data_IF_386086426018
#
_entry.id   IF_386086426018
#
_cell.length_a   1.000
_cell.length_b   1.000
_cell.length_c   1.000
_cell.angle_alpha   90.00
_cell.angle_beta   90.00
_cell.angle_gamma   90.00
#
_symmetry.space_group_name_H-M   'P 1'
#
loop_
_entity.id
_entity.type
_entity.pdbx_description
1 polymer ?
#
# COMPACT_ATOMS: atom_id res chain seq x y z
N UNK A 1 7.86 -1.82 -25.11
CA UNK A 1 6.92 -2.12 -24.60
C UNK A 1 6.65 -1.35 -23.03
N UNK A 2 5.90 -0.56 -23.01
CA UNK A 2 5.85 0.17 -21.66
C UNK A 2 6.57 -1.10 -20.41
N UNK A 3 7.26 0.29 -19.51
CA UNK A 3 8.16 -0.71 -18.64
C UNK A 3 6.91 -0.17 -17.09
N UNK A 4 5.79 0.28 -17.29
CA UNK A 4 4.77 0.55 -16.13
C UNK A 4 4.04 -0.31 -15.79
N UNK A 5 4.18 -1.28 -14.89
CA UNK A 5 4.25 -2.42 -14.49
C UNK A 5 4.09 -2.21 -13.12
N UNK A 6 3.26 -3.03 -12.15
CA UNK A 6 3.36 -3.60 -10.58
C UNK A 6 3.52 -4.96 -10.67
N UNK A 7 4.44 -5.08 -9.80
CA UNK A 7 4.72 -7.00 -8.95
C UNK A 7 4.49 -6.78 -7.71
N UNK A 8 3.67 -7.58 -7.47
CA UNK A 8 3.25 -7.51 -5.97
C UNK A 8 4.07 -8.73 -5.10
N UNK A 9 4.62 -8.12 -3.75
CA UNK A 9 5.51 -9.29 -2.97
C UNK A 9 4.90 -9.42 -1.87
N UNK A 10 3.84 -9.20 -1.30
CA UNK A 10 3.02 -9.27 0.05
C UNK A 10 1.35 -8.48 -0.45
N UNK A 11 0.47 -9.28 0.89
CA UNK A 11 -0.46 -9.05 0.21
C UNK A 11 -1.76 -8.58 1.72
N UNK A 12 -0.85 -9.50 2.26
CA UNK A 12 -1.94 -9.43 3.59
C UNK A 12 -1.91 -8.55 4.70
N UNK A 13 -2.60 -7.99 5.32
CA UNK A 13 -2.55 -7.02 6.98
C UNK A 13 -2.29 -7.27 7.66
N UNK A 14 -1.88 -6.77 8.72
CA UNK A 14 -1.65 -6.82 10.16
C UNK A 14 -0.55 -7.88 10.39
N UNK A 15 -0.77 -9.23 9.76
CA UNK A 15 1.05 -10.56 10.12
C UNK A 15 0.60 -11.09 9.33
N UNK A 16 1.95 -11.60 8.88
CA UNK A 16 2.21 -12.78 7.82
C UNK A 16 1.46 -13.87 8.51
N UNK A 17 1.06 -14.62 7.35
CA UNK A 17 -0.03 -15.92 7.87
C UNK A 17 0.30 -16.98 6.42
N UNK A 18 1.46 -17.26 6.33
CA UNK A 18 1.47 -18.58 5.43
C UNK A 18 1.09 -19.73 5.70
N UNK A 19 0.73 -20.30 4.76
CA UNK A 19 -0.40 -21.50 5.37
C UNK A 19 -1.21 -22.28 3.89
N UNK A 20 -1.42 -23.36 3.97
CA UNK A 20 -2.03 -24.17 3.05
C UNK A 20 -3.52 -23.59 2.53
N UNK A 21 -3.73 -22.84 3.16
CA UNK A 21 -4.88 -21.82 3.24
C UNK A 21 -4.87 -20.83 2.67
N UNK A 22 -3.67 -20.53 2.00
CA UNK A 22 -3.35 -18.57 1.41
C UNK A 22 -2.41 -18.62 0.37
N UNK A 23 -2.40 -19.79 0.13
CA UNK A 23 -1.21 -20.22 -1.16
C UNK A 23 -1.53 -19.65 -2.48
N UNK A 24 -2.81 -19.25 -2.56
CA UNK A 24 -3.48 -18.70 -3.74
C UNK A 24 -3.50 -17.17 -3.56
N UNK A 25 -3.50 -16.22 -2.78
CA UNK A 25 -3.14 -14.99 -2.39
C UNK A 25 -2.39 -14.82 -1.92
N UNK A 26 -1.33 -15.70 -1.46
CA UNK A 26 -0.65 -15.34 -0.30
C UNK A 26 -0.21 -14.85 0.91
N UNK A 27 0.66 -15.06 1.66
CA UNK A 27 0.95 -14.75 3.23
C UNK A 27 1.46 -13.82 3.28
N UNK A 28 2.67 -13.29 2.68
CA UNK A 28 2.96 -11.93 3.05
C UNK A 28 2.48 -10.62 3.31
N UNK A 29 2.97 -9.89 4.13
CA UNK A 29 2.54 -8.42 4.26
C UNK A 29 2.69 -7.72 3.36
N UNK A 30 1.88 -6.55 3.79
CA UNK A 30 2.01 -5.14 2.72
C UNK A 30 3.37 -5.10 1.83
N UNK A 31 3.72 -5.35 0.77
CA UNK A 31 5.14 -4.83 -0.18
C UNK A 31 5.00 -4.78 -1.80
N UNK A 32 4.99 -3.65 -2.38
CA UNK A 32 4.80 -3.56 -3.87
C UNK A 32 6.07 -3.30 -4.65
N UNK A 33 6.33 -3.44 -5.83
CA UNK A 33 7.81 -2.87 -6.77
C UNK A 33 7.16 -2.70 -8.59
N UNK A 34 7.34 -0.99 -7.95
CA UNK A 34 6.57 -0.38 -9.31
C UNK A 34 7.59 -0.41 -10.48
N UNK A 35 7.49 -1.22 -11.30
CA UNK A 35 8.73 -1.00 -12.50
C UNK A 35 8.18 0.51 -13.57
N UNK A 36 9.22 1.08 -14.03
CA UNK A 36 9.00 2.74 -14.53
C UNK A 36 10.07 2.53 -15.81
N UNK A 37 9.97 3.59 -16.17
CA UNK A 37 10.81 3.92 -17.61
C UNK A 37 12.19 3.68 -16.94
N UNK A 38 12.33 4.22 -16.32
CA UNK A 38 13.93 4.73 -15.60
C UNK A 38 14.53 3.12 -14.81
N UNK A 39 15.78 3.22 -14.50
CA UNK A 39 16.22 2.17 -13.61
C UNK A 39 16.26 2.48 -12.33
N UNK A 40 15.26 3.13 -11.47
CA UNK A 40 15.26 3.53 -10.17
C UNK A 40 13.79 2.43 -9.65
N UNK A 41 14.27 1.88 -8.95
CA UNK A 41 13.53 0.81 -8.17
C UNK A 41 12.15 1.59 -7.01
N UNK A 42 11.18 1.81 -7.79
CA UNK A 42 9.88 2.51 -6.51
C UNK A 42 9.10 1.59 -6.01
N UNK A 43 9.29 0.99 -4.62
CA UNK A 43 8.89 0.02 -3.84
C UNK A 43 7.41 0.33 -2.75
N UNK A 44 6.35 0.20 -2.77
CA UNK A 44 5.05 0.53 -1.56
C UNK A 44 5.08 -0.35 -0.24
N UNK A 45 6.21 0.34 0.82
CA UNK A 45 5.79 -0.44 1.94
C UNK A 45 6.94 -1.74 1.85
N UNK A 46 7.43 -1.94 3.42
CA UNK A 46 8.44 -2.70 3.53
C UNK A 46 8.23 -3.67 4.08
N UNK A 47 6.70 -4.45 4.32
CA UNK A 47 6.36 -5.46 5.16
C UNK A 47 7.61 -7.13 4.34
N UNK A 48 6.62 -8.14 5.08
CA UNK A 48 7.44 -9.30 5.26
C UNK A 48 8.01 -9.49 3.40
N UNK A 49 6.87 -9.48 2.52
CA UNK A 49 7.21 -9.61 0.90
C UNK A 49 8.53 -8.76 0.95
N UNK A 50 9.00 -7.67 1.60
CA UNK A 50 10.20 -7.14 1.27
C UNK A 50 11.26 -8.15 1.08
N UNK A 51 11.66 -8.85 2.01
CA UNK A 51 12.75 -10.17 1.79
C UNK A 51 12.89 -10.75 0.61
N UNK A 52 11.59 -11.08 0.39
CA UNK A 52 11.38 -11.98 -1.24
C UNK A 52 11.46 -11.36 -2.19
N UNK A 53 11.05 -10.06 -2.20
CA UNK A 53 11.58 -8.87 -3.01
C UNK A 53 13.15 -8.84 -3.24
N UNK A 54 14.05 -8.32 -2.04
CA UNK A 54 15.52 -8.31 -2.24
C UNK A 54 15.96 -9.57 -2.53
N UNK A 55 15.62 -11.14 -2.02
CA UNK A 55 16.27 -12.46 -3.19
C UNK A 55 15.93 -12.51 -3.86
N UNK A 56 15.20 -11.40 -4.92
CA UNK A 56 15.46 -11.93 -6.34
C UNK A 56 16.01 -10.28 -7.02
N UNK A 57 16.66 -9.84 -6.12
CA UNK A 57 18.17 -8.91 -6.40
C UNK A 57 19.09 -9.70 -7.59
N UNK A 58 19.72 -9.00 -8.13
CA UNK A 58 21.11 -9.27 -8.51
C UNK A 58 21.97 -8.37 -7.22
N UNK A 59 22.62 -8.69 -6.75
CA UNK A 59 22.95 -7.54 -5.36
C UNK A 59 24.20 -8.17 -6.01
N UNK A 60 25.03 -8.14 -7.14
CA UNK A 60 26.09 -8.32 -7.88
C UNK A 60 26.50 -6.61 -8.16
N UNK A 61 24.83 -6.16 -8.38
CA UNK A 61 24.91 -4.71 -9.30
C UNK A 61 24.56 -3.78 -8.13
N UNK A 62 24.97 -2.31 -8.19
CA UNK A 62 24.68 -1.36 -7.73
C UNK A 62 22.91 -1.46 -7.72
N UNK A 63 21.95 -0.93 -6.78
CA UNK A 63 20.83 -0.55 -7.08
C UNK A 63 20.46 1.00 -6.19
N UNK A 64 19.26 1.47 -7.40
CA UNK A 64 18.71 2.74 -6.44
C UNK A 64 17.11 2.51 -6.34
N UNK A 65 17.53 2.84 -5.19
CA UNK A 65 16.10 2.18 -5.02
C UNK A 65 15.43 3.27 -4.04
N UNK A 66 13.70 3.57 -4.28
CA UNK A 66 12.82 4.89 -3.47
C UNK A 66 12.18 3.87 -2.99
N UNK A 67 12.25 3.74 -2.09
CA UNK A 67 10.96 2.59 -0.84
C UNK A 67 10.06 3.57 0.00
N UNK A 68 8.86 3.66 -0.17
CA UNK A 68 8.17 4.16 0.47
C UNK A 68 6.92 3.73 1.69
N UNK A 69 7.28 3.89 2.48
CA UNK A 69 6.39 3.76 3.81
C UNK A 69 5.03 4.28 4.17
N UNK A 70 3.99 3.83 3.88
CA UNK A 70 2.46 4.23 4.05
C UNK A 70 2.63 4.87 5.42
N UNK A 71 2.82 4.18 6.12
CA UNK A 71 2.53 4.58 7.96
C UNK A 71 3.47 3.31 8.68
N UNK A 72 3.81 3.39 9.91
CA UNK A 72 5.15 2.47 10.42
C UNK A 72 4.28 1.27 11.43
N UNK A 73 3.06 0.89 10.44
CA UNK A 73 2.70 -0.26 11.63
C UNK A 73 3.59 -1.73 11.20
N UNK A 74 3.62 -2.46 12.26
CA UNK A 74 4.99 -3.62 12.09
C UNK A 74 4.94 -4.61 10.69
N UNK A 75 3.26 -4.99 10.25
CA UNK A 75 2.94 -5.24 8.90
C UNK A 75 3.63 -4.41 7.75
N UNK A 76 3.84 -3.46 8.09
CA UNK A 76 4.45 -2.32 6.62
C UNK A 76 5.61 -2.01 6.45
N UNK A 77 6.61 -2.49 7.95
CA UNK A 77 8.08 -2.33 8.25
C UNK A 77 8.89 -3.07 7.94
N UNK A 78 8.07 -4.59 8.94
CA UNK A 78 9.40 -5.58 9.17
C UNK A 78 9.60 -6.61 8.84
N UNK A 79 9.67 -6.61 6.92
CA UNK A 79 10.61 -7.30 5.95
C UNK A 79 11.77 -5.98 6.06
N UNK A 80 12.03 -4.69 6.58
CA UNK A 80 13.10 -4.24 6.00
C UNK A 80 14.76 -4.76 7.01
N UNK A 81 14.15 -5.64 8.31
CA UNK A 81 15.70 -5.90 8.83
C UNK A 81 16.46 -6.72 8.07
N UNK A 82 15.10 -7.63 7.07
CA UNK A 82 15.45 -8.88 6.16
C UNK A 82 15.82 -8.78 4.82
N UNK A 83 15.70 -7.00 4.33
CA UNK A 83 16.03 -6.77 3.04
C UNK A 83 17.74 -6.77 2.81
N UNK A 84 17.97 -7.34 1.96
CA UNK A 84 19.66 -7.67 1.73
C UNK A 84 20.27 -7.00 1.12
N UNK A 85 19.60 -5.83 0.74
CA UNK A 85 20.17 -4.58 -0.02
C UNK A 85 20.59 -3.87 0.62
N UNK A 86 20.17 -3.18 1.77
CA UNK A 86 20.64 -2.68 3.26
C UNK A 86 22.22 -2.77 3.75
N UNK A 87 22.44 -4.27 3.44
CA UNK A 87 23.74 -4.63 3.60
C UNK A 87 25.26 -4.27 2.51
N UNK A 88 24.25 -4.26 1.42
CA UNK A 88 25.46 -4.44 0.38
C UNK A 88 26.06 -2.86 -0.25
N UNK A 89 27.33 -2.88 0.04
CA UNK A 89 28.44 -1.17 -0.39
C UNK A 89 27.67 -0.93 -2.20
N UNK A 90 27.05 0.19 -2.61
CA UNK A 90 27.01 0.86 -3.90
C UNK A 90 26.03 0.88 -3.97
N UNK A 91 24.64 0.43 -2.89
CA UNK A 91 23.55 0.26 -3.36
C UNK A 91 22.80 2.18 -2.50
N UNK A 92 22.18 2.66 -3.69
CA UNK A 92 21.17 3.87 -2.98
C UNK A 92 20.66 3.64 -2.82
N UNK A 93 19.37 4.22 -1.26
CA UNK A 93 18.56 3.58 -0.99
C UNK A 93 17.52 4.60 -0.53
N UNK A 94 16.62 5.62 -0.97
CA UNK A 94 16.15 6.61 -0.17
C UNK A 94 14.79 6.12 0.24
N UNK A 95 14.77 5.94 1.52
CA UNK A 95 13.21 5.56 2.43
C UNK A 95 12.65 7.06 2.61
N UNK A 96 11.11 6.86 1.72
CA UNK A 96 10.00 8.07 2.28
C UNK A 96 9.06 7.44 2.92
N UNK A 97 8.58 8.49 4.07
CA UNK A 97 7.50 8.08 4.34
C UNK A 97 6.70 9.18 5.24
N UNK A 98 5.65 9.01 6.02
CA UNK A 98 4.58 9.97 6.74
C UNK A 98 5.70 10.96 7.77
N UNK A 99 6.02 11.85 7.99
CA UNK A 99 6.41 12.90 9.15
C UNK A 99 5.34 12.47 10.07
N UNK A 100 6.08 12.08 11.47
CA UNK A 100 5.21 12.30 12.59
C UNK A 100 5.89 13.09 13.15
N UNK A 101 4.83 12.77 14.69
CA UNK A 101 4.89 14.04 15.59
C UNK A 101 5.75 13.63 17.07
N UNK A 102 6.30 12.14 16.63
CA UNK A 102 7.09 11.48 18.18
C UNK A 102 8.28 11.77 18.25
N UNK A 103 8.72 10.91 16.76
CA UNK A 103 9.74 10.03 15.86
C UNK A 103 10.23 10.64 14.75
N UNK A 104 11.44 10.41 14.61
CA UNK A 104 11.97 10.79 13.22
C UNK A 104 11.17 9.34 12.46
N UNK A 105 11.38 9.39 10.96
CA UNK A 105 10.93 8.25 10.76
C UNK A 105 12.25 7.58 10.36
N UNK A 106 13.46 7.95 10.65
CA UNK A 106 14.86 7.46 10.64
C UNK A 106 14.79 6.64 11.94
N UNK A 107 14.33 7.09 12.99
CA UNK A 107 13.72 6.61 14.52
C UNK A 107 12.86 4.82 15.14
N UNK A 108 11.92 5.46 14.18
CA UNK A 108 11.60 4.51 13.98
C UNK A 108 11.94 3.07 13.41
N UNK A 109 12.23 3.69 12.20
CA UNK A 109 12.96 2.30 11.52
C UNK A 109 14.35 1.90 12.01
N UNK A 110 14.52 2.41 12.67
CA UNK A 110 15.91 2.10 13.64
C UNK A 110 15.48 1.23 14.59
N UNK A 111 14.69 1.49 15.31
CA UNK A 111 13.86 0.79 16.28
C UNK A 111 13.67 -0.60 16.04
N UNK A 112 13.61 -0.84 15.49
CA UNK A 112 13.25 -2.66 14.34
C UNK A 112 14.67 -3.24 14.50
N UNK A 113 15.90 -2.29 14.24
CA UNK A 113 16.93 -2.99 14.64
C UNK A 113 17.70 -2.37 15.58
N UNK A 114 16.75 -2.17 16.71
CA UNK A 114 17.65 -2.62 18.22
C UNK A 114 18.42 -3.79 18.85
N UNK A 115 19.25 -4.30 19.11
CA UNK A 115 19.86 -5.24 19.56
C UNK A 115 19.32 -6.24 20.52
N UNK A 116 18.34 -5.52 20.97
CA UNK A 116 17.51 -6.21 21.94
C UNK A 116 16.48 -7.72 20.94
N UNK A 117 15.86 -7.14 20.08
CA UNK A 117 15.07 -7.70 19.05
C UNK A 117 15.38 -8.36 17.90
N UNK A 118 16.73 -7.71 17.30
CA UNK A 118 17.70 -8.10 15.81
C UNK A 118 19.44 -7.59 16.07
N UNK A 119 19.69 -8.97 15.51
CA UNK A 119 21.23 -8.87 15.93
C UNK A 119 22.24 -7.95 15.32
N UNK A 120 21.66 -7.33 14.40
CA UNK A 120 22.52 -6.42 13.30
C UNK A 120 22.06 -4.74 13.34
N UNK A 121 23.07 -4.42 13.62
CA UNK A 121 22.69 -2.48 14.24
C UNK A 121 22.77 -1.85 13.48
N UNK A 122 22.19 -0.86 13.14
CA UNK A 122 22.13 0.41 11.52
C UNK A 122 23.32 0.76 11.69
N UNK A 123 24.95 0.80 12.48
CA UNK A 123 25.76 0.99 11.79
C UNK A 123 26.57 -0.46 11.63
N UNK A 124 25.80 -1.51 10.95
CA UNK A 124 26.27 -2.35 10.44
C UNK A 124 25.50 -2.24 8.87
N UNK A 125 24.73 -1.61 8.53
CA UNK A 125 24.20 -1.37 7.06
C UNK A 125 25.36 -0.38 6.11
N UNK A 126 25.51 -1.01 4.95
CA UNK A 126 26.43 -0.78 3.95
C UNK A 126 25.82 0.10 3.15
N UNK A 127 24.77 -0.13 2.99
CA UNK A 127 24.04 1.05 1.50
C UNK A 127 24.15 2.35 2.29
N UNK A 128 23.94 3.23 0.89
CA UNK A 128 23.94 4.58 0.80
C UNK A 128 22.05 4.85 1.13
N UNK A 129 22.07 5.05 2.85
CA UNK A 129 21.09 5.46 3.02
C UNK A 129 19.99 6.76 3.49
N UNK A 130 19.15 6.84 2.42
CA UNK A 130 18.27 8.83 3.03
C UNK A 130 17.05 8.46 3.63
N UNK A 131 16.70 9.13 4.59
CA UNK A 131 15.48 9.08 5.21
C UNK A 131 14.67 10.61 4.65
N UNK A 132 13.06 10.54 4.11
CA UNK A 132 12.91 11.73 3.59
C UNK A 132 11.37 11.62 4.16
N UNK A 133 10.92 12.66 4.79
CA UNK A 133 9.66 13.28 5.27
C UNK A 133 8.84 13.32 4.46
N UNK A 134 7.76 12.86 4.51
CA UNK A 134 6.41 13.34 3.24
C UNK A 134 5.24 14.14 4.64
N UNK A 135 4.60 14.89 3.66
CA UNK A 135 3.54 15.29 4.39
C UNK A 135 1.76 15.11 3.25
N UNK A 136 0.88 15.23 3.73
CA UNK A 136 -0.15 15.24 2.93
C UNK A 136 -0.03 16.51 1.41
N UNK A 137 -0.56 16.01 0.31
CA UNK A 137 -0.81 17.44 -0.72
C UNK A 137 0.54 17.27 -1.26
N UNK A 138 1.50 17.08 -1.36
CA UNK A 138 2.88 17.08 -1.29
C UNK A 138 3.05 16.63 -3.00
N UNK A 139 3.54 16.94 -3.79
CA UNK A 139 3.75 16.34 -5.43
C UNK A 139 5.86 16.80 -5.81
N UNK A 140 6.18 15.59 -6.07
CA UNK A 140 7.51 15.99 -6.34
C UNK A 140 7.90 15.05 -7.87
N UNK A 141 8.84 15.44 -8.42
CA UNK A 141 8.78 13.94 -9.73
C UNK A 141 10.12 13.35 -9.41
N UNK A 142 10.13 12.20 -9.28
CA UNK A 142 11.17 10.96 -9.22
C UNK A 142 11.35 10.48 -10.06
N UNK A 143 12.61 10.29 -11.44
CA UNK A 143 13.27 9.83 -12.51
C UNK A 143 12.26 9.54 -13.65
N UNK A 144 11.62 11.06 -13.78
CA UNK A 144 10.94 10.99 -14.49
C UNK A 144 8.95 10.69 -14.20
N UNK A 145 8.79 10.20 -12.98
CA UNK A 145 7.63 10.18 -12.26
C UNK A 145 6.94 11.16 -11.74
N UNK A 146 5.70 11.11 -11.68
CA UNK A 146 5.23 12.19 -10.77
C UNK A 146 4.55 11.67 -9.65
N UNK A 147 4.92 11.73 -8.38
CA UNK A 147 4.05 11.37 -6.94
C UNK A 147 3.68 12.53 -6.47
N UNK A 148 2.29 12.39 -6.04
CA UNK A 148 1.61 12.98 -5.24
C UNK A 148 0.74 12.17 -4.00
N UNK A 149 0.88 12.47 -2.75
CA UNK A 149 0.43 12.09 -1.44
C UNK A 149 -0.61 12.69 -0.76
N UNK A 150 -1.52 11.99 -0.22
CA UNK A 150 -2.76 12.12 0.62
C UNK A 150 -2.78 11.54 2.03
N UNK A 151 -3.03 11.96 2.55
CA UNK A 151 -3.31 11.66 4.48
C UNK A 151 -4.63 10.60 4.08
N UNK A 152 -4.34 9.83 4.75
CA UNK A 152 -5.52 8.70 4.77
C UNK A 152 -6.58 8.61 6.20
N UNK A 153 -7.43 8.05 6.51
CA UNK A 153 -7.95 7.66 7.82
C UNK A 153 -7.76 6.46 8.44
N UNK A 154 -6.32 6.38 9.25
CA UNK A 154 -5.97 5.44 9.68
C UNK A 154 -5.53 6.03 11.27
N UNK A 155 -5.66 5.11 12.51
CA UNK A 155 -4.95 6.00 13.30
C UNK A 155 -3.32 6.29 13.64
N UNK A 156 -2.67 5.80 12.82
CA UNK A 156 -1.48 7.08 13.00
C UNK A 156 -1.26 7.67 11.65
N UNK A 157 -0.37 8.41 11.67
CA UNK A 157 -0.18 9.54 10.55
C UNK A 157 -0.17 8.46 9.12
N UNK A 158 -0.66 8.06 7.84
CA UNK A 158 -0.92 7.11 6.78
C UNK A 158 -1.00 7.94 5.83
N UNK A 159 -0.05 7.62 4.87
CA UNK A 159 -0.26 8.18 3.21
C UNK A 159 -0.16 7.34 2.18
N UNK A 160 -1.30 7.73 0.97
CA UNK A 160 -1.81 7.07 -0.04
C UNK A 160 -0.51 7.97 -0.95
N UNK A 161 -0.70 6.57 -1.96
CA UNK A 161 0.71 7.33 -2.96
C UNK A 161 -0.21 7.34 -4.54
N UNK A 162 -0.09 8.35 -5.47
CA UNK A 162 -0.40 8.59 -6.62
C UNK A 162 0.74 8.91 -7.68
N UNK A 163 0.80 7.92 -8.31
CA UNK A 163 2.06 7.51 -9.60
C UNK A 163 1.75 8.17 -11.24
N UNK A 164 2.18 9.08 -11.67
CA UNK A 164 1.72 9.18 -12.99
C UNK A 164 2.97 9.09 -13.59
N UNK A 165 2.72 8.10 -14.49
CA UNK A 165 4.01 7.91 -15.81
C UNK A 165 3.55 8.24 -17.24
N UNK A 166 3.89 8.96 -18.03
CA UNK A 166 3.32 8.81 -19.71
C UNK A 166 1.71 8.76 -19.69
N UNK A 167 1.13 9.83 -18.81
CA UNK A 167 -0.60 9.65 -18.80
C UNK A 167 -1.37 8.58 -18.31
N UNK A 168 -0.35 6.85 -17.50
CA UNK A 168 -0.48 6.13 -16.73
C UNK A 168 -0.91 6.48 -15.45
N UNK A 169 -1.70 6.20 -14.63
CA UNK A 169 -2.31 6.65 -13.09
C UNK A 169 -1.74 5.29 -12.26
N UNK A 170 -1.11 4.95 -11.71
CA UNK A 170 -1.07 4.10 -10.68
C UNK A 170 -1.66 4.55 -9.22
N UNK A 171 -2.25 4.39 -8.23
CA UNK A 171 -2.45 4.61 -7.02
C UNK A 171 -2.69 3.02 -6.14
N UNK A 172 -2.00 3.63 -5.15
CA UNK A 172 -1.50 3.09 -3.93
C UNK A 172 -2.29 3.48 -2.30
N UNK A 173 -3.57 2.98 -2.31
CA UNK A 173 -4.45 3.60 -1.15
C UNK A 173 -4.04 2.01 -0.21
N UNK A 174 -2.89 2.40 0.96
CA UNK A 174 -2.73 1.85 1.68
C UNK A 174 -4.04 1.60 2.69
N UNK A 175 -3.92 1.29 4.58
CA UNK A 175 -4.59 1.46 5.17
C UNK A 175 -5.63 2.79 5.40
N UNK A 176 -6.82 2.44 5.22
CA UNK A 176 -8.03 3.47 4.98
C UNK A 176 -9.29 2.94 5.04
N UNK A 177 -9.47 3.90 6.12
CA UNK A 177 -11.22 3.79 6.57
C UNK A 177 -12.05 4.98 5.82
N UNK A 178 -13.15 4.90 5.41
CA UNK A 178 -13.99 6.34 4.90
C UNK A 178 -14.66 7.62 6.07
N UNK A 179 -14.34 8.00 6.08
CA UNK A 179 -14.38 9.06 6.77
C UNK A 179 -15.91 8.88 7.51
N UNK A 180 -16.41 9.00 8.76
CA UNK A 180 -17.67 9.00 9.11
C UNK A 180 -18.08 9.95 10.26
N UNK A 181 -19.07 10.34 10.71
CA UNK A 181 -19.27 11.06 12.21
C UNK A 181 -19.32 10.20 13.27
N UNK A 182 -17.88 10.70 14.27
CA UNK A 182 -17.51 10.17 15.75
C UNK A 182 -18.50 10.48 16.28
N UNK A 183 -19.63 11.52 16.32
CA UNK A 183 -20.40 11.82 17.51
C UNK A 183 -21.67 11.16 17.25
N UNK A 184 -21.77 10.65 16.76
CA UNK A 184 -23.14 9.83 15.90
C UNK A 184 -24.50 10.76 16.02
N UNK A 185 -24.33 12.03 15.57
CA UNK A 185 -25.78 12.82 15.54
C UNK A 185 -25.72 13.38 13.99
N UNK A 186 -26.37 14.12 13.81
CA UNK A 186 -26.85 14.18 12.27
C UNK A 186 -26.36 16.05 12.07
N UNK A 187 -25.29 16.49 12.95
CA UNK A 187 -25.43 17.41 12.27
C UNK A 187 -25.33 18.46 11.38
N UNK A 188 -25.21 18.81 10.87
CA UNK A 188 -25.27 19.27 8.98
C UNK A 188 -23.48 19.85 8.85
N UNK A 189 -23.08 20.28 9.27
CA UNK A 189 -21.52 21.26 9.21
C UNK A 189 -20.84 19.77 9.18
N UNK A 190 -21.03 18.98 10.27
CA UNK A 190 -20.14 17.99 10.44
C UNK A 190 -20.13 17.25 9.02
N UNK A 191 -21.30 16.99 8.86
CA UNK A 191 -21.47 15.90 8.06
C UNK A 191 -21.45 15.95 6.35
N UNK A 192 -21.10 17.66 6.46
CA UNK A 192 -20.38 18.22 5.15
C UNK A 192 -18.61 18.35 5.11
N UNK A 193 -18.50 18.27 6.07
CA UNK A 193 -17.06 18.37 6.23
C UNK A 193 -16.76 16.56 5.86
N UNK A 194 -17.31 15.86 6.33
CA UNK A 194 -17.16 14.30 6.49
C UNK A 194 -17.08 14.09 5.13
N UNK A 195 -18.04 14.59 4.27
CA UNK A 195 -18.50 14.22 2.93
C UNK A 195 -17.38 14.85 1.81
N UNK A 196 -16.35 16.36 2.38
CA UNK A 196 -15.69 16.69 1.70
C UNK A 196 -14.23 15.75 1.58
N UNK A 197 -14.08 15.17 3.12
CA UNK A 197 -12.87 14.62 3.24
C UNK A 197 -12.46 13.68 2.41
N UNK A 198 -13.87 12.24 2.36
CA UNK A 198 -14.29 11.51 2.03
C UNK A 198 -14.05 11.70 -0.16
N UNK A 199 -14.95 12.83 -0.29
CA UNK A 199 -14.72 13.92 -1.91
C UNK A 199 -13.18 13.73 -2.06
N UNK A 200 -12.38 14.37 -1.48
CA UNK A 200 -10.92 14.42 -1.43
C UNK A 200 -10.20 13.10 -1.78
N UNK A 201 -10.74 11.24 -0.92
CA UNK A 201 -9.66 10.38 -1.35
C UNK A 201 -10.60 9.83 -2.64
N UNK A 202 -11.98 10.07 -2.60
CA UNK A 202 -12.09 9.69 -4.58
C UNK A 202 -11.54 10.63 -5.39
N UNK A 203 -11.29 12.31 -5.57
CA UNK A 203 -10.41 12.71 -6.33
C UNK A 203 -9.06 12.35 -6.64
N UNK A 204 -8.30 11.91 -5.32
CA UNK A 204 -7.10 11.42 -5.30
C UNK A 204 -6.95 10.00 -6.45
N UNK A 205 -8.24 8.97 -6.16
CA UNK A 205 -7.94 7.68 -6.89
C UNK A 205 -8.72 8.25 -8.57
N UNK A 206 -8.54 9.44 -8.65
CA UNK A 206 -9.68 9.79 -9.72
C UNK A 206 -8.83 9.20 -11.46
N UNK A 207 -9.78 8.51 -12.18
CA UNK A 207 -8.75 8.31 -13.44
C UNK A 207 -7.95 7.52 -13.36
N UNK A 208 -7.51 6.76 -12.38
CA UNK A 208 -6.87 5.93 -12.18
C UNK A 208 -6.58 4.65 -13.48
N UNK A 209 -5.76 3.75 -13.46
CA UNK A 209 -5.84 2.85 -14.49
C UNK A 209 -5.63 1.82 -13.42
N UNK A 210 -4.73 1.97 -12.34
CA UNK A 210 -4.96 0.53 -11.47
C UNK A 210 -5.18 1.27 -9.88
N UNK A 211 -5.65 1.06 -9.38
CA UNK A 211 -5.95 1.44 -8.00
C UNK A 211 -5.65 -0.51 -6.92
N UNK A 212 -4.70 -0.31 -6.33
CA UNK A 212 -4.49 -1.07 -5.18
C UNK A 212 -4.95 -0.60 -3.57
N UNK A 213 -5.80 -1.11 -3.08
CA UNK A 213 -6.15 -0.66 -2.33
C UNK A 213 -6.68 -1.24 -1.17
N UNK A 214 -6.55 -1.31 0.25
CA UNK A 214 -6.96 -1.78 1.44
C UNK A 214 -8.77 -2.15 1.63
N UNK A 215 -8.77 -2.88 1.44
CA UNK A 215 -9.90 -3.45 1.69
C UNK A 215 -10.30 -4.95 2.51
N UNK A 216 -9.65 -4.71 3.55
CA UNK A 216 -9.37 -6.16 4.90
C UNK A 216 -11.05 -6.28 5.40
N UNK A 217 -11.82 -5.78 4.79
CA UNK A 217 -13.30 -6.11 5.61
C UNK A 217 -14.29 -6.55 4.53
N UNK A 218 -15.38 -6.86 5.04
CA UNK A 218 -16.50 -7.00 4.25
C UNK A 218 -17.26 -6.25 4.86
N UNK A 219 -19.09 -6.28 4.38
CA UNK A 219 -19.53 -5.16 5.51
C UNK A 219 -20.10 -5.44 6.64
N UNK A 220 -20.85 -7.11 7.01
CA UNK A 220 -21.03 -7.52 7.81
C UNK A 220 -19.97 -7.70 9.02
N UNK A 221 -18.28 -7.31 8.88
CA UNK A 221 -17.25 -7.62 10.06
C UNK A 221 -17.26 -6.11 10.04
N UNK A 222 -17.78 -4.68 9.39
CA UNK A 222 -17.28 -3.90 9.21
C UNK A 222 -17.31 -2.60 10.98
N UNK A 223 -18.94 -2.92 11.15
CA UNK A 223 -19.47 -2.06 12.45
C UNK A 223 -18.59 -2.71 14.11
N UNK A 224 -18.29 -3.69 14.07
CA UNK A 224 -17.46 -4.16 15.22
C UNK A 224 -15.88 -3.38 14.91
N UNK A 225 -15.48 -3.16 13.55
CA UNK A 225 -14.06 -2.83 13.84
C UNK A 225 -14.10 -1.25 12.94
N UNK A 226 -15.03 -0.99 12.99
CA UNK A 226 -15.18 0.59 12.80
C UNK A 226 -13.97 1.63 13.61
N UNK A 227 -13.32 2.55 12.98
CA UNK A 227 -12.26 3.09 13.62
C UNK A 227 -10.86 2.20 14.04
N UNK A 228 -10.98 1.12 13.48
CA UNK A 228 -9.53 0.80 13.32
C UNK A 228 -8.63 0.81 11.72
N UNK A 229 -9.37 1.92 11.21
CA UNK A 229 -8.26 2.56 9.72
C UNK A 229 -8.18 1.55 8.67
N UNK A 230 -9.21 0.35 8.30
CA UNK A 230 -9.64 -0.46 7.24
C UNK A 230 -10.62 0.05 6.41
N UNK A 231 -11.16 -0.49 5.21
CA UNK A 231 -11.82 -0.30 4.58
C UNK A 231 -12.59 -1.58 4.12
N UNK A 232 -13.84 -1.28 3.70
CA UNK A 232 -14.74 -2.65 3.22
C UNK A 232 -14.78 -2.52 1.94
N UNK A 233 -14.48 -3.97 1.33
CA UNK A 233 -14.70 -4.18 -0.10
C UNK A 233 -15.46 -3.57 -0.58
N UNK A 234 -16.91 -3.67 -0.14
CA UNK A 234 -17.93 -2.31 -0.86
C UNK A 234 -17.59 -0.70 -1.07
N UNK A 235 -17.32 -0.46 0.45
CA UNK A 235 -16.37 0.91 0.27
C UNK A 235 -15.45 0.94 -1.34
N UNK A 236 -14.46 0.76 -0.96
CA UNK A 236 -13.38 0.24 -1.88
C UNK A 236 -14.26 0.16 -3.32
N UNK A 237 -15.36 -0.76 -3.99
CA UNK A 237 -15.67 -0.81 -4.95
C UNK A 237 -16.97 0.73 -5.73
N UNK A 238 -17.07 1.05 -4.37
CA UNK A 238 -18.15 2.73 -4.76
C UNK A 238 -17.20 3.39 -4.39
N UNK A 239 -15.79 3.63 -3.78
CA UNK A 239 -14.74 4.74 -4.19
C UNK A 239 -14.51 4.10 -5.47
N UNK A 240 -13.65 3.36 -6.38
CA UNK A 240 -13.36 3.22 -7.38
C UNK A 240 -14.69 3.69 -9.05
N UNK A 241 -15.86 3.22 -8.35
CA UNK A 241 -16.83 3.39 -9.49
C UNK A 241 -17.08 5.12 -9.55
N UNK A 242 -16.84 5.81 -8.66
CA UNK A 242 -17.24 7.29 -8.07
C UNK A 242 -15.81 7.68 -8.62
N UNK A 243 -14.45 7.34 -8.53
CA UNK A 243 -13.16 7.88 -9.06
C UNK A 243 -12.95 7.54 -10.60
N UNK A 244 -13.64 6.69 -11.22
CA UNK A 244 -14.01 6.44 -12.92
C UNK A 244 -12.67 5.29 -12.71
N UNK A 245 -12.37 5.16 -11.84
CA UNK A 245 -11.23 3.98 -12.00
C UNK A 245 -11.27 2.81 -12.67
N UNK A 246 -10.61 2.10 -13.62
CA UNK A 246 -10.37 0.85 -14.73
C UNK A 246 -10.31 -0.37 -13.84
N UNK A 247 -9.19 -0.85 -13.63
CA UNK A 247 -8.93 -1.91 -12.53
C UNK A 247 -8.82 -1.42 -10.81
N UNK A 248 -9.16 -2.59 -10.35
CA UNK A 248 -9.05 -2.04 -8.77
C UNK A 248 -8.50 -3.11 -8.07
N UNK A 249 -7.72 -3.47 -7.82
CA UNK A 249 -7.16 -4.82 -6.45
C UNK A 249 -7.17 -4.64 -5.17
N UNK A 250 -8.44 -5.05 -4.97
CA UNK A 250 -8.77 -5.90 -3.49
C UNK A 250 -7.22 -6.13 -2.58
N UNK A 251 -6.53 -5.15 -1.68
CA UNK A 251 -5.34 -5.52 -0.61
C UNK A 251 -5.68 -5.51 0.27
N UNK A 252 -4.34 -5.45 1.38
CA UNK A 252 -4.21 -5.89 2.99
C UNK A 252 -5.52 -7.02 3.40
N UNK A 253 -5.32 -7.98 2.47
CA UNK A 253 -6.37 -8.78 3.15
C UNK A 253 -6.58 -9.04 4.63
N UNK A 254 -8.13 -9.98 4.82
CA UNK A 254 -7.60 -10.39 6.58
C UNK A 254 -6.93 -11.11 7.13
N UNK A 255 -6.15 -11.65 7.74
CA UNK A 255 -5.73 -12.44 8.24
C UNK A 255 -6.14 -13.88 8.39
N UNK A 256 -7.68 -13.80 8.77
CA UNK A 256 -8.82 -15.06 9.01
C UNK A 256 -9.19 -15.27 7.69
N UNK A 257 -8.76 -14.61 6.78
CA UNK A 257 -9.34 -14.87 5.09
C UNK A 257 -8.92 -15.96 4.54
N UNK A 258 -9.21 -17.30 4.15
CA UNK A 258 -8.34 -18.18 3.29
C UNK A 258 -8.96 -17.71 1.68
N UNK A 259 -8.26 -18.41 0.98
CA UNK A 259 -8.38 -18.06 -0.52
C UNK A 259 -9.95 -18.27 -1.29
N UNK A 260 -10.18 -19.57 -0.54
CA UNK A 260 -12.15 -19.80 -1.29
C UNK A 260 -13.09 -18.48 -0.68
N UNK A 261 -13.00 -18.02 0.32
CA UNK A 261 -13.60 -16.98 0.86
C UNK A 261 -13.18 -15.74 0.38
N UNK A 262 -11.45 -15.43 0.09
CA UNK A 262 -11.24 -13.88 -1.24
C UNK A 262 -11.81 -14.60 -2.36
N UNK A 263 -12.01 -15.59 -2.93
CA UNK A 263 -12.52 -16.05 -4.66
C UNK A 263 -14.36 -15.61 -4.38
N UNK A 264 -14.75 -15.91 -3.25
CA UNK A 264 -16.42 -15.81 -2.85
C UNK A 264 -16.47 -14.28 -2.84
N UNK A 265 -15.94 -13.07 -2.09
CA UNK A 265 -15.79 -12.40 -2.39
C UNK A 265 -15.35 -11.51 -3.99
N UNK A 266 -14.46 -11.86 -4.76
CA UNK A 266 -14.46 -11.12 -5.55
C UNK A 266 -15.24 -11.84 -6.88
N UNK A 267 -15.92 -13.13 -6.74
CA UNK A 267 -16.93 -13.50 -7.67
C UNK A 267 -18.09 -12.71 -7.71
N UNK A 268 -18.67 -12.48 -6.06
CA UNK A 268 -19.48 -11.84 -5.66
C UNK A 268 -19.53 -10.20 -6.85
N UNK A 269 -18.92 -9.31 -6.28
CA UNK A 269 -18.27 -7.92 -7.23
C UNK A 269 -18.15 -8.03 -8.56
N UNK A 270 -17.56 -9.14 -9.09
CA UNK A 270 -17.52 -9.38 -10.93
C UNK A 270 -18.71 -9.79 -11.14
N UNK A 271 -19.83 -10.82 -10.57
CA UNK A 271 -20.94 -10.52 -10.99
C UNK A 271 -21.84 -9.44 -10.80
N UNK A 272 -21.97 -8.74 -10.29
CA UNK A 272 -22.39 -7.35 -10.07
C UNK A 272 -22.14 -6.44 -11.19
N UNK A 273 -21.23 -5.98 -10.91
CA UNK A 273 -20.15 -5.09 -12.33
C UNK A 273 -20.55 -5.98 -13.77
N UNK A 274 -20.99 -6.83 -13.90
CA UNK A 274 -21.54 -7.59 -15.43
C UNK A 274 -23.29 -7.65 -15.27
N UNK A 275 -23.46 -7.84 -14.24
CA UNK A 275 -25.19 -7.68 -14.19
C UNK A 275 -25.65 -6.07 -14.01
N UNK A 276 -25.12 -5.23 -13.56
CA UNK A 276 -25.26 -3.84 -14.30
C UNK A 276 -24.37 -3.22 -15.28
N UNK A 277 -24.09 -3.59 -16.13
CA UNK A 277 -23.04 -3.26 -17.18
C UNK A 277 -21.97 -2.56 -16.96
N UNK A 278 -21.40 -2.68 -16.02
CA UNK A 278 -19.88 -1.56 -15.29
C UNK A 278 -18.87 -1.93 -15.88
N UNK A 279 -18.09 -1.11 -16.45
CA UNK A 279 -16.71 -1.81 -16.75
C UNK A 279 -15.36 -1.80 -15.83
N UNK A 280 -15.93 -1.45 -14.97
CA UNK A 280 -14.65 -1.69 -13.63
C UNK A 280 -14.26 -3.23 -13.58
N UNK A 281 -13.10 -2.90 -13.62
CA UNK A 281 -12.22 -4.43 -13.58
C UNK A 281 -12.38 -4.32 -11.90
N UNK A 282 -12.64 -5.55 -11.17
CA UNK A 282 -12.36 -5.81 -9.90
C UNK A 282 -11.47 -7.68 -9.96
N UNK A 283 -10.37 -6.95 -8.72
CA UNK A 283 -9.57 -8.53 -8.25
C UNK A 283 -9.18 -8.27 -7.11
N UNK A 284 -8.40 -9.55 -6.37
CA UNK A 284 -7.70 -9.66 -5.25
C UNK A 284 -6.30 -10.09 -5.81
N UNK A 285 -5.34 -8.82 -5.36
CA UNK A 285 -4.36 -8.88 -5.07
C UNK A 285 -3.57 -10.27 -4.91
N UNK A 286 -2.48 -10.41 -5.84
CA UNK A 286 -1.71 -11.67 -5.35
C UNK A 286 -0.66 -12.27 -5.75
N UNK A 287 0.21 -12.48 -4.25
CA UNK A 287 1.88 -12.82 -4.21
C UNK A 287 1.97 -13.32 -5.85
N UNK A 288 3.33 -12.63 -6.39
CA UNK A 288 3.85 -12.84 -7.58
C UNK A 288 3.58 -12.62 -8.87
N UNK A 289 2.18 -11.92 -8.63
CA UNK A 289 1.74 -10.98 -9.99
C UNK A 289 2.15 -9.91 -10.35
N UNK A 290 2.10 -10.05 -11.74
CA UNK A 290 2.95 -8.80 -12.40
C UNK A 290 1.66 -8.50 -13.15
N UNK A 291 1.32 -6.91 -12.97
CA UNK A 291 0.10 -6.33 -13.83
C UNK A 291 1.03 -5.12 -14.52
N UNK A 292 0.36 -5.17 -15.78
CA UNK A 292 0.55 -3.75 -16.69
C UNK A 292 -0.08 -3.46 -16.32
N UNK A 293 -0.25 -1.68 -16.44
CA UNK A 293 -0.77 -0.20 -16.14
C UNK A 293 -0.67 0.22 -17.29
#
# INVERSE_FOLDING_TARGET
MSRFRLKIWGVRGSIPVPGPYTVRYGGNTSCLELFTAGDERIIFDAGSGLRNLGLSLDLSKPHRISLFISHPHWDHINGLPFFPALFIPGNDITIYGPRTHELSLEDILNGQMQYTYFPIRMAELRANIKYVELVDGQTFNLGGVTISTRKLNHPVNCLGYRVEQEGRIFVYLADNEPYYNIYKDSDPDVESVIQGMNRAVIDFVRGSDLLVADSQYIPSEYEAKRGWGHSTTHHVVNLALKGTVKKVLFFHHEPLRNDDDMDKIISHYRQRMKAKGLSLMIDGAREGEIIEI
#
